data_IF_726647081859
#
_entry.id   IF_726647081859
#
_cell.length_a   1.000
_cell.length_b   1.000
_cell.length_c   1.000
_cell.angle_alpha   90.00
_cell.angle_beta   90.00
_cell.angle_gamma   90.00
#
_symmetry.space_group_name_H-M   'P 1'
#
loop_
_entity.id
_entity.type
_entity.pdbx_description
1 polymer ?
#
# COMPACT_ATOMS: atom_id res chain seq x y z
N UNK A 1 -51.46 54.58 -25.25
CA UNK A 1 -50.49 54.67 -26.34
C UNK A 1 -51.39 54.37 -27.47
N UNK A 2 -51.13 52.78 -27.26
CA UNK A 2 -52.19 52.64 -29.09
C UNK A 2 -53.58 52.75 -28.59
N UNK A 3 -54.43 53.08 -27.70
CA UNK A 3 -55.65 53.23 -27.66
C UNK A 3 -56.19 55.24 -28.18
N UNK A 4 -54.90 56.03 -27.43
CA UNK A 4 -54.56 57.17 -27.49
C UNK A 4 -54.27 57.57 -29.37
N UNK A 5 -53.86 56.93 -29.59
CA UNK A 5 -53.94 56.93 -31.25
C UNK A 5 -54.69 56.86 -32.28
N UNK A 6 -55.47 55.64 -31.69
CA UNK A 6 -56.72 55.32 -32.45
C UNK A 6 -57.73 56.48 -32.43
N UNK A 7 -57.96 56.73 -30.91
CA UNK A 7 -58.56 58.12 -30.63
C UNK A 7 -58.50 59.09 -31.41
N UNK A 8 -57.40 59.72 -31.33
CA UNK A 8 -56.91 60.80 -32.18
C UNK A 8 -57.43 60.47 -33.87
N UNK A 9 -57.11 59.65 -34.61
CA UNK A 9 -57.73 58.85 -36.32
C UNK A 9 -58.80 59.57 -35.92
N UNK A 10 -59.76 58.67 -34.79
CA UNK A 10 -61.41 58.75 -35.00
C UNK A 10 -61.73 59.92 -35.32
N UNK A 11 -61.69 60.79 -34.10
CA UNK A 11 -61.53 62.07 -34.02
C UNK A 11 -61.31 62.83 -34.97
N UNK A 12 -60.19 62.76 -35.58
CA UNK A 12 -59.54 63.98 -36.35
C UNK A 12 -60.66 63.77 -38.16
N UNK A 13 -60.78 62.57 -38.13
CA UNK A 13 -61.72 62.33 -39.39
C UNK A 13 -63.44 62.82 -39.17
N UNK A 14 -63.77 62.33 -38.10
CA UNK A 14 -65.12 63.30 -37.99
C UNK A 14 -64.91 64.79 -37.86
N UNK A 15 -63.82 65.48 -37.20
CA UNK A 15 -63.50 66.90 -37.83
C UNK A 15 -63.39 67.28 -38.90
N UNK A 16 -62.94 66.72 -39.78
CA UNK A 16 -61.96 66.93 -41.05
C UNK A 16 -63.69 67.06 -42.24
N UNK A 17 -64.68 66.63 -41.69
CA UNK A 17 -66.51 66.56 -42.21
C UNK A 17 -66.94 67.51 -41.84
N UNK A 18 -66.97 67.98 -40.40
CA UNK A 18 -67.79 69.12 -40.28
C UNK A 18 -67.13 70.29 -39.83
N UNK A 19 -65.69 70.57 -39.46
CA UNK A 19 -65.18 72.22 -39.67
C UNK A 19 -63.84 71.61 -40.42
N UNK A 20 -63.72 72.07 -41.53
CA UNK A 20 -62.36 71.81 -42.42
C UNK A 20 -61.29 72.84 -41.77
N UNK A 21 -60.22 72.46 -41.18
CA UNK A 21 -59.38 73.38 -40.66
C UNK A 21 -58.63 73.14 -39.15
N UNK A 22 -59.65 72.39 -38.36
CA UNK A 22 -59.28 72.11 -37.19
C UNK A 22 -58.27 70.67 -37.19
N UNK A 23 -57.00 70.62 -36.59
CA UNK A 23 -56.25 69.39 -36.17
C UNK A 23 -56.14 69.07 -34.92
N UNK A 24 -56.38 67.83 -34.56
CA UNK A 24 -56.29 67.65 -33.27
C UNK A 24 -54.49 66.93 -32.70
N UNK A 25 -53.87 67.65 -31.84
CA UNK A 25 -52.43 67.36 -31.81
C UNK A 25 -52.50 65.91 -30.85
N UNK A 26 -53.06 65.84 -29.86
CA UNK A 26 -53.12 64.72 -29.15
C UNK A 26 -54.47 64.73 -28.07
N UNK A 27 -54.76 63.41 -28.49
CA UNK A 27 -55.29 62.74 -26.89
C UNK A 27 -55.21 62.17 -25.80
N UNK A 28 -55.48 62.16 -24.86
CA UNK A 28 -54.95 61.15 -23.34
C UNK A 28 -56.05 61.06 -23.20
N UNK A 29 -56.69 59.23 -22.90
CA UNK A 29 -57.55 58.97 -22.32
C UNK A 29 -57.03 58.74 -20.33
N UNK A 30 -58.24 58.89 -19.69
CA UNK A 30 -57.44 58.66 -18.29
C UNK A 30 -57.83 57.59 -18.17
N UNK A 31 -57.03 56.95 -17.50
CA UNK A 31 -56.79 55.36 -16.54
C UNK A 31 -58.15 55.47 -15.97
N UNK A 32 -58.69 54.08 -16.37
CA UNK A 32 -60.02 53.97 -16.33
C UNK A 32 -60.01 53.34 -14.22
N UNK A 33 -60.91 53.93 -13.87
CA UNK A 33 -60.68 53.57 -12.32
C UNK A 33 -61.68 52.10 -12.41
N UNK A 34 -60.60 50.85 -12.10
CA UNK A 34 -61.32 49.35 -12.09
C UNK A 34 -61.94 49.54 -10.95
N UNK A 35 -62.79 49.42 -10.31
CA UNK A 35 -63.90 48.99 -9.11
C UNK A 35 -62.77 47.91 -7.88
N UNK A 36 -62.67 48.05 -6.61
CA UNK A 36 -62.01 47.04 -5.61
C UNK A 36 -62.04 46.00 -5.71
N UNK A 37 -63.58 45.52 -6.03
CA UNK A 37 -63.68 44.07 -5.89
C UNK A 37 -63.30 43.34 -7.02
N UNK A 38 -63.33 43.54 -8.44
CA UNK A 38 -62.48 43.41 -9.49
C UNK A 38 -61.09 42.99 -9.41
N UNK A 39 -60.61 44.00 -8.59
CA UNK A 39 -58.72 44.66 -8.13
C UNK A 39 -58.86 43.26 -7.66
N UNK A 40 -59.45 42.79 -5.98
CA UNK A 40 -59.48 42.36 -5.08
C UNK A 40 -59.36 40.23 -6.16
N UNK A 41 -60.07 40.36 -7.01
CA UNK A 41 -60.55 38.80 -7.47
C UNK A 41 -59.09 38.58 -8.50
N UNK A 42 -58.74 39.67 -9.11
CA UNK A 42 -57.88 39.35 -10.19
C UNK A 42 -56.28 39.03 -9.43
N UNK A 43 -56.13 39.83 -8.26
CA UNK A 43 -55.19 39.83 -7.25
C UNK A 43 -55.04 38.04 -6.80
N UNK A 44 -56.18 37.86 -6.21
CA UNK A 44 -56.21 36.60 -5.86
C UNK A 44 -55.95 35.44 -7.07
N UNK A 45 -56.80 35.60 -8.21
CA UNK A 45 -56.68 35.00 -9.12
C UNK A 45 -54.99 34.69 -9.39
N UNK A 46 -53.98 35.52 -9.60
CA UNK A 46 -52.81 35.60 -9.80
C UNK A 46 -51.97 34.99 -9.04
N UNK A 47 -52.20 35.45 -7.72
CA UNK A 47 -51.52 34.61 -6.36
C UNK A 47 -51.75 33.08 -6.66
N UNK A 48 -53.12 32.85 -7.14
CA UNK A 48 -52.97 31.27 -7.06
C UNK A 48 -52.48 30.77 -8.31
N UNK A 49 -52.43 31.29 -9.82
CA UNK A 49 -51.72 30.86 -10.52
C UNK A 49 -50.32 30.97 -10.23
N UNK A 50 -49.48 31.89 -9.96
CA UNK A 50 -48.34 31.74 -9.26
C UNK A 50 -47.93 30.94 -8.26
N UNK A 51 -49.02 30.22 -7.12
CA UNK A 51 -48.83 29.22 -6.49
C UNK A 51 -48.56 28.04 -6.92
N UNK A 52 -49.46 28.01 -8.21
CA UNK A 52 -49.50 26.42 -9.33
C UNK A 52 -48.84 26.36 -9.57
N UNK A 53 -47.65 26.54 -10.04
CA UNK A 53 -47.03 27.12 -10.99
C UNK A 53 -45.65 27.01 -10.53
N UNK A 54 -45.52 27.26 -8.92
CA UNK A 54 -44.70 27.11 -7.92
C UNK A 54 -44.46 25.47 -7.99
N UNK A 55 -46.29 25.06 -7.31
CA UNK A 55 -45.96 24.04 -6.85
C UNK A 55 -45.57 22.97 -7.92
N UNK A 56 -45.93 22.96 -9.13
CA UNK A 56 -45.60 22.01 -10.47
C UNK A 56 -44.47 22.09 -10.81
N UNK A 57 -43.69 23.20 -10.62
CA UNK A 57 -41.73 23.13 -10.68
C UNK A 57 -41.44 22.61 -9.75
N UNK A 58 -41.84 22.79 -8.25
CA UNK A 58 -41.35 22.20 -7.19
C UNK A 58 -41.51 20.46 -7.01
N UNK A 59 -42.49 20.36 -7.73
CA UNK A 59 -42.69 18.78 -8.54
C UNK A 59 -42.15 17.74 -8.97
N UNK A 60 -41.56 18.86 -10.22
CA UNK A 60 -40.74 18.53 -11.34
C UNK A 60 -39.24 18.19 -10.95
N UNK A 61 -38.67 19.28 -9.78
CA UNK A 61 -37.48 19.11 -9.16
C UNK A 61 -37.64 18.17 -8.23
N UNK A 62 -37.77 17.86 -7.35
CA UNK A 62 -38.05 16.65 -6.48
C UNK A 62 -38.00 15.29 -7.50
N UNK A 63 -38.86 15.12 -7.81
CA UNK A 63 -38.64 13.83 -9.43
C UNK A 63 -37.20 14.21 -9.86
N UNK A 64 -36.49 15.02 -10.46
CA UNK A 64 -35.21 15.14 -11.15
C UNK A 64 -34.40 14.82 -10.20
N UNK A 65 -34.42 15.12 -8.79
CA UNK A 65 -33.45 15.27 -7.60
C UNK A 65 -33.71 13.78 -7.12
N UNK A 66 -34.94 12.84 -7.14
CA UNK A 66 -34.91 11.96 -6.85
C UNK A 66 -34.09 10.76 -8.05
N UNK A 67 -34.21 10.97 -9.22
CA UNK A 67 -33.70 10.17 -10.13
C UNK A 67 -32.22 10.57 -9.82
N UNK A 68 -31.34 11.51 -9.85
CA UNK A 68 -30.26 12.27 -9.88
C UNK A 68 -29.93 10.74 -8.74
N UNK A 69 -30.35 11.25 -7.27
CA UNK A 69 -29.63 10.62 -6.28
C UNK A 69 -29.91 9.00 -6.41
N UNK A 70 -30.67 8.27 -7.03
CA UNK A 70 -31.07 6.91 -7.48
C UNK A 70 -30.02 6.56 -8.31
N UNK A 71 -29.38 7.31 -9.98
CA UNK A 71 -28.47 7.19 -10.53
C UNK A 71 -26.97 7.49 -9.49
N UNK A 72 -26.67 8.54 -8.61
CA UNK A 72 -25.91 8.57 -7.12
C UNK A 72 -25.19 7.41 -6.70
N UNK A 73 -26.13 6.34 -6.03
CA UNK A 73 -26.32 5.96 -5.09
C UNK A 73 -25.62 4.43 -6.18
N UNK A 74 -26.12 4.70 -7.89
CA UNK A 74 -25.57 3.22 -8.29
C UNK A 74 -23.90 3.17 -8.69
N UNK A 75 -23.67 4.88 -8.86
CA UNK A 75 -22.30 5.17 -9.20
C UNK A 75 -21.92 4.78 -7.91
N UNK A 76 -21.91 5.22 -6.66
CA UNK A 76 -21.79 4.82 -5.63
C UNK A 76 -21.43 3.05 -5.26
N UNK A 77 -22.56 2.43 -5.35
CA UNK A 77 -22.10 1.26 -5.37
C UNK A 77 -21.43 0.57 -6.40
N UNK A 78 -21.29 0.89 -7.44
CA UNK A 78 -20.23 0.42 -8.58
C UNK A 78 -18.71 0.56 -8.57
N UNK A 79 -18.82 1.86 -8.13
CA UNK A 79 -17.16 2.13 -7.51
C UNK A 79 -16.73 1.77 -6.56
N UNK A 80 -17.64 1.44 -5.19
CA UNK A 80 -17.01 0.69 -4.39
C UNK A 80 -16.88 -0.84 -4.45
N UNK A 81 -17.57 -1.30 -5.24
CA UNK A 81 -17.10 -2.71 -6.33
C UNK A 81 -16.03 -2.58 -7.17
N UNK A 82 -16.09 -1.89 -7.92
CA UNK A 82 -15.01 -1.82 -8.03
C UNK A 82 -13.58 -1.60 -7.65
N UNK A 83 -13.62 -0.26 -6.46
CA UNK A 83 -12.47 -0.59 -5.34
C UNK A 83 -12.18 -1.93 -4.89
N UNK A 84 -13.07 -2.77 -4.43
CA UNK A 84 -13.28 -3.92 -3.58
C UNK A 84 -12.29 -4.92 -4.02
N UNK A 85 -12.76 -5.22 -5.20
CA UNK A 85 -11.73 -5.66 -6.77
C UNK A 85 -10.55 -5.42 -6.76
N UNK A 86 -10.08 -4.11 -6.75
CA UNK A 86 -8.52 -3.88 -7.03
C UNK A 86 -7.74 -3.93 -5.26
N UNK A 87 -8.47 -3.68 -4.32
CA UNK A 87 -7.88 -4.22 -3.04
C UNK A 87 -7.75 -6.20 -2.92
N UNK A 88 -8.87 -6.65 -3.71
CA UNK A 88 -8.51 -8.20 -3.68
C UNK A 88 -7.67 -8.75 -4.37
N UNK A 89 -7.58 -8.06 -5.70
CA UNK A 89 -6.73 -8.08 -7.14
C UNK A 89 -5.09 -8.30 -6.16
N UNK A 90 -5.19 -7.07 -5.42
CA UNK A 90 -3.64 -6.24 -4.77
C UNK A 90 -3.05 -7.53 -3.92
N UNK A 91 -4.02 -7.88 -3.10
CA UNK A 91 -3.93 -8.90 -1.90
C UNK A 91 -3.77 -10.25 -2.35
N UNK A 92 -4.27 -10.86 -3.60
CA UNK A 92 -3.99 -11.83 -4.25
C UNK A 92 -2.62 -11.63 -4.89
N UNK A 93 -1.91 -11.06 -5.28
CA UNK A 93 -0.64 -10.87 -5.95
C UNK A 93 0.30 -10.20 -4.52
N UNK A 94 -0.17 -9.84 -3.34
CA UNK A 94 1.05 -9.68 -2.71
C UNK A 94 0.80 -11.27 -2.07
N UNK A 95 0.22 -12.10 -1.53
CA UNK A 95 0.12 -13.45 -1.63
C UNK A 95 0.79 -14.33 -2.18
N UNK A 96 0.68 -14.30 -3.59
CA UNK A 96 1.11 -14.71 -4.86
C UNK A 96 2.68 -14.48 -4.53
N UNK A 97 2.95 -13.12 -4.41
CA UNK A 97 4.50 -13.20 -4.47
C UNK A 97 5.15 -13.08 -3.14
N UNK A 98 4.88 -12.99 -2.20
CA UNK A 98 5.04 -13.86 -0.42
C UNK A 98 5.54 -15.17 -0.95
N UNK A 99 4.45 -16.25 -1.81
CA UNK A 99 4.67 -17.39 -1.90
C UNK A 99 6.27 -18.10 -2.92
N UNK A 100 6.35 -16.99 -3.28
CA UNK A 100 7.35 -17.23 -4.63
C UNK A 100 8.38 -16.84 -3.97
N UNK A 101 8.15 -15.71 -2.85
CA UNK A 101 9.67 -15.50 -2.22
C UNK A 101 10.22 -16.49 -1.44
N UNK A 102 9.27 -17.00 -0.39
CA UNK A 102 9.38 -18.61 -0.21
C UNK A 102 10.12 -19.49 -0.40
N UNK A 103 9.53 -20.08 -1.80
CA UNK A 103 9.86 -20.99 -2.33
C UNK A 103 11.36 -20.46 -3.04
N UNK A 104 11.52 -19.38 -3.37
CA UNK A 104 13.33 -19.05 -3.87
C UNK A 104 13.92 -19.03 -2.75
N UNK A 105 13.26 -18.70 -1.25
CA UNK A 105 14.03 -18.68 -0.01
C UNK A 105 14.57 -20.63 0.51
N UNK A 106 13.65 -21.17 0.47
CA UNK A 106 13.75 -22.79 0.39
C UNK A 106 14.91 -23.08 -0.53
N UNK A 107 14.71 -22.77 -1.59
CA UNK A 107 15.68 -23.55 -2.76
C UNK A 107 16.87 -22.79 -2.28
N UNK A 108 17.02 -21.73 -2.50
CA UNK A 108 18.23 -21.20 -1.52
C UNK A 108 19.01 -21.56 -0.72
N UNK A 109 18.14 -21.65 0.77
CA UNK A 109 18.30 -22.48 1.92
C UNK A 109 18.99 -23.95 1.78
N UNK A 110 17.95 -24.47 0.38
CA UNK A 110 18.46 -26.08 0.41
C UNK A 110 19.92 -26.11 -0.24
N UNK A 111 20.29 -25.38 -1.42
CA UNK A 111 21.40 -24.92 -2.20
C UNK A 111 22.72 -24.69 -1.06
N UNK A 112 22.29 -23.74 -0.47
CA UNK A 112 23.55 -23.55 0.21
C UNK A 112 24.09 -24.57 1.59
N UNK A 113 22.84 -25.22 2.19
CA UNK A 113 22.99 -26.89 2.93
C UNK A 113 23.61 -27.29 2.06
N UNK A 114 23.30 -28.12 0.91
CA UNK A 114 24.17 -28.68 0.13
C UNK A 114 25.84 -28.24 0.04
N UNK A 115 25.46 -27.17 -0.54
CA UNK A 115 27.18 -26.97 -0.66
C UNK A 115 28.59 -26.78 0.16
N UNK A 116 27.43 -26.74 1.74
CA UNK A 116 28.32 -26.63 2.75
C UNK A 116 28.41 -28.45 3.18
N UNK A 117 27.29 -28.89 3.12
CA UNK A 117 27.61 -30.17 3.46
C UNK A 117 28.77 -30.82 2.24
N UNK A 118 28.24 -30.73 0.71
CA UNK A 118 29.46 -30.96 0.21
C UNK A 118 31.06 -30.70 0.28
N UNK A 119 30.78 -29.68 0.63
CA UNK A 119 32.71 -28.76 1.27
C UNK A 119 33.03 -29.24 2.32
N UNK A 120 31.95 -29.72 3.08
CA UNK A 120 32.63 -30.44 4.62
C UNK A 120 33.00 -31.73 4.62
N UNK A 121 32.23 -32.84 2.99
CA UNK A 121 32.73 -33.62 2.45
C UNK A 121 34.01 -34.09 2.60
N UNK A 122 34.03 -32.61 1.40
CA UNK A 122 35.70 -32.92 0.61
C UNK A 122 36.75 -32.48 0.86
N UNK A 123 36.74 -31.74 2.17
CA UNK A 123 37.22 -31.30 2.84
C UNK A 123 38.07 -32.50 3.97
N UNK A 124 36.64 -33.05 4.49
CA UNK A 124 37.26 -34.43 5.53
C UNK A 124 37.31 -35.36 4.99
N UNK A 125 37.20 -35.50 3.20
CA UNK A 125 38.21 -36.48 2.23
C UNK A 125 39.51 -36.48 2.45
N UNK A 126 39.69 -35.67 1.80
CA UNK A 126 41.44 -34.73 1.89
C UNK A 126 42.34 -35.05 3.00
N UNK A 127 41.23 -34.41 3.89
CA UNK A 127 41.86 -35.11 4.99
C UNK A 127 42.68 -36.07 5.49
N UNK A 128 41.49 -36.85 5.44
CA UNK A 128 41.12 -38.55 5.39
C UNK A 128 42.48 -39.44 4.33
N UNK A 129 42.45 -38.54 3.22
CA UNK A 129 43.62 -39.43 2.12
C UNK A 129 44.89 -38.63 2.44
N UNK A 130 45.40 -37.58 2.79
CA UNK A 130 46.38 -37.34 3.79
C UNK A 130 46.58 -37.81 4.81
N UNK A 131 46.06 -38.31 5.50
CA UNK A 131 46.27 -38.91 7.03
C UNK A 131 46.39 -40.52 6.58
N UNK A 132 46.05 -40.81 5.35
CA UNK A 132 46.78 -42.36 5.10
C UNK A 132 48.22 -42.14 4.36
N UNK A 133 48.47 -41.11 3.57
CA UNK A 133 49.47 -40.59 3.18
C UNK A 133 50.70 -40.34 4.56
N UNK A 134 50.30 -39.24 5.39
CA UNK A 134 51.00 -39.34 6.76
C UNK A 134 51.47 -40.45 7.89
N UNK A 135 50.57 -41.64 7.60
CA UNK A 135 50.62 -42.87 8.24
C UNK A 135 52.17 -43.75 8.46
N UNK A 136 53.31 -42.76 8.23
CA UNK A 136 54.62 -43.48 8.06
C UNK A 136 54.98 -43.42 9.61
N UNK A 137 55.71 -44.69 9.77
CA UNK A 137 56.32 -45.12 11.28
C UNK A 137 57.63 -43.31 11.75
N UNK A 138 58.28 -42.78 10.92
CA UNK A 138 58.56 -41.99 11.23
C UNK A 138 58.24 -40.40 11.77
N UNK A 139 56.76 -40.13 11.12
CA UNK A 139 56.15 -39.15 11.11
C UNK A 139 55.50 -39.08 12.79
N UNK A 140 55.04 -40.61 12.69
CA UNK A 140 54.46 -40.81 14.01
C UNK A 140 54.97 -40.43 15.56
N UNK A 141 56.89 -40.76 14.98
CA UNK A 141 57.70 -40.47 15.62
C UNK A 141 57.81 -39.04 16.59
N UNK A 142 58.12 -38.31 15.07
CA UNK A 142 57.88 -37.05 15.26
C UNK A 142 57.22 -36.41 15.76
N UNK A 143 55.78 -36.40 15.34
CA UNK A 143 54.32 -36.17 16.00
C UNK A 143 54.10 -36.55 17.56
N UNK A 144 54.81 -38.03 18.06
CA UNK A 144 54.60 -37.95 19.14
C UNK A 144 55.89 -37.54 20.36
N UNK A 145 57.21 -37.18 20.15
CA UNK A 145 57.92 -35.96 20.59
C UNK A 145 57.33 -34.99 20.41
N UNK A 146 57.02 -34.06 19.53
CA UNK A 146 56.39 -33.00 19.63
C UNK A 146 55.32 -32.59 20.59
N UNK A 147 54.40 -33.82 20.26
CA UNK A 147 53.14 -33.68 21.42
C UNK A 147 53.66 -34.28 22.31
N UNK A 148 54.63 -34.57 22.96
CA UNK A 148 55.45 -34.79 24.45
C UNK A 148 55.82 -33.16 25.35
N UNK A 149 56.43 -32.67 24.32
CA UNK A 149 57.40 -31.34 24.19
C UNK A 149 56.31 -30.16 24.97
N UNK A 150 55.01 -30.16 23.76
CA UNK A 150 53.86 -29.19 23.82
C UNK A 150 53.12 -29.61 24.82
N UNK A 151 52.62 -30.88 25.45
CA UNK A 151 52.18 -30.67 26.44
C UNK A 151 53.23 -31.43 28.06
N UNK A 152 54.20 -31.26 27.88
CA UNK A 152 54.67 -31.49 28.75
C UNK A 152 54.79 -30.27 30.01
N UNK A 153 53.87 -30.55 30.92
CA UNK A 153 54.08 -29.24 32.04
C UNK A 153 55.32 -30.07 33.12
N UNK A 154 55.99 -29.26 33.07
CA UNK A 154 57.25 -29.78 33.77
C UNK A 154 56.54 -29.60 35.80
N UNK A 155 56.30 -30.68 36.26
CA UNK A 155 56.53 -30.86 38.10
C UNK A 155 57.40 -31.16 38.30
N UNK A 156 58.09 -30.36 39.70
CA UNK A 156 59.20 -30.33 40.31
C UNK A 156 58.54 -30.64 41.39
N UNK A 157 59.31 -32.30 42.10
CA UNK A 157 59.41 -32.40 43.94
C UNK A 157 59.41 -33.96 43.79
N UNK A 158 59.51 -34.82 45.20
CA UNK A 158 60.08 -36.00 45.70
C UNK A 158 59.80 -36.55 44.85
N UNK A 159 58.28 -36.56 44.72
CA UNK A 159 56.98 -38.02 44.13
C UNK A 159 56.97 -37.64 42.74
N UNK A 160 57.11 -38.02 41.19
CA UNK A 160 56.36 -37.80 40.12
C UNK A 160 55.95 -39.19 40.07
N UNK A 161 54.60 -39.15 39.48
CA UNK A 161 53.76 -40.37 39.13
C UNK A 161 54.08 -40.72 37.59
N UNK A 162 54.74 -41.91 37.00
CA UNK A 162 55.04 -42.81 36.43
C UNK A 162 55.01 -42.90 35.23
N UNK A 163 52.87 -42.47 34.98
CA UNK A 163 52.35 -42.60 34.23
C UNK A 163 53.04 -42.25 32.75
N UNK A 164 53.93 -41.05 32.57
CA UNK A 164 54.26 -40.21 31.57
C UNK A 164 55.75 -40.72 31.22
N UNK A 165 56.46 -41.32 31.36
CA UNK A 165 57.02 -42.20 31.04
C UNK A 165 57.92 -43.84 30.37
N UNK A 166 56.80 -44.33 30.20
CA UNK A 166 57.14 -45.77 30.23
C UNK A 166 57.27 -46.02 28.73
N UNK A 167 57.86 -45.39 27.68
CA UNK A 167 58.36 -45.42 26.65
C UNK A 167 59.62 -44.90 25.91
N UNK A 168 60.32 -45.66 26.38
CA UNK A 168 62.01 -45.34 25.95
C UNK A 168 62.68 -43.97 26.33
N UNK A 169 62.21 -42.86 26.65
CA UNK A 169 63.41 -41.81 27.07
C UNK A 169 64.27 -41.56 28.43
N UNK A 170 64.06 -42.59 29.88
CA UNK A 170 64.53 -42.66 31.16
C UNK A 170 65.48 -43.56 30.81
N UNK A 171 65.15 -44.91 30.23
CA UNK A 171 65.95 -46.52 30.80
C UNK A 171 67.20 -46.68 30.66
N UNK A 172 67.95 -45.14 29.77
CA UNK A 172 69.24 -45.12 29.81
C UNK A 172 69.71 -44.43 30.96
N UNK A 173 68.92 -43.57 31.73
CA UNK A 173 69.44 -43.18 33.09
C UNK A 173 69.84 -44.00 33.98
N UNK A 174 69.18 -45.07 34.46
CA UNK A 174 69.50 -46.28 36.09
C UNK A 174 70.67 -46.68 35.50
N UNK A 175 71.05 -46.96 34.28
CA UNK A 175 72.40 -47.60 34.18
C UNK A 175 73.71 -46.67 34.55
N UNK A 176 73.60 -45.19 34.71
CA UNK A 176 74.52 -44.26 35.15
C UNK A 176 74.47 -44.23 36.82
N UNK A 177 73.98 -44.46 37.39
CA UNK A 177 73.86 -43.74 38.85
C UNK A 177 73.63 -45.19 39.78
N UNK A 178 74.43 -46.86 39.57
CA UNK A 178 74.47 -47.63 40.18
C UNK A 178 76.26 -47.95 40.28
N UNK A 179 76.82 -46.99 40.37
CA UNK A 179 78.18 -47.00 41.02
C UNK A 179 78.61 -45.38 41.48
N UNK A 180 78.37 -45.41 42.88
CA UNK A 180 79.21 -44.64 43.86
C UNK A 180 79.70 -45.69 44.96
N UNK A 181 80.20 -44.99 45.84
CA UNK A 181 81.88 -45.58 45.77
C UNK A 181 82.34 -45.89 47.15
N UNK A 182 83.89 -46.35 46.94
CA UNK A 182 84.66 -46.63 47.75
C UNK A 182 85.12 -47.62 48.91
N UNK A 183 85.99 -48.14 49.00
CA UNK A 183 87.17 -48.33 49.92
C UNK A 183 88.19 -49.08 49.20
#
# INVERSE_FOLDING_TARGET
DQIDENLKLALQKDLNVMAPGLTIQAVRVTKPKIPEAIRRNFELMEAEKTKLLIAAQKQKVVEKEAETDRKKALIEAEKAAQVAKIHYQQKIMEKETEKRISEIEDAAFLAREKAKADAEYYTARKLADSNKLKLTPEYLELMKYQAIAANSKLYFGDRIPNVFLDSCVFQQANVRTSQEPSL
#
